data_IF_093211032936
#
_entry.id   IF_093211032936
#
_cell.length_a   1.000
_cell.length_b   1.000
_cell.length_c   1.000
_cell.angle_alpha   90.00
_cell.angle_beta   90.00
_cell.angle_gamma   90.00
#
_symmetry.space_group_name_H-M   'P 1'
#
loop_
_entity.id
_entity.type
_entity.pdbx_description
1 polymer ?
#
# COMPACT_ATOMS: atom_id res chain seq x y z
N UNK A 1 18.53 7.58 15.86
CA UNK A 1 17.09 7.21 16.45
C UNK A 1 16.87 8.60 17.75
N UNK A 2 17.98 8.36 18.36
CA UNK A 2 17.96 9.34 19.82
C UNK A 2 17.53 10.53 20.16
N UNK A 3 17.59 11.56 18.80
CA UNK A 3 17.03 12.75 18.71
C UNK A 3 15.85 13.10 18.50
N UNK A 4 14.89 11.85 18.35
CA UNK A 4 13.54 11.81 17.56
C UNK A 4 12.67 11.09 19.15
N UNK A 5 13.29 10.86 19.96
CA UNK A 5 12.56 10.37 21.13
C UNK A 5 11.89 11.23 21.81
N UNK A 6 12.53 12.60 21.61
CA UNK A 6 12.13 13.96 22.96
C UNK A 6 10.65 14.59 21.81
N UNK A 7 10.13 14.07 20.61
CA UNK A 7 9.46 14.70 19.78
C UNK A 7 8.14 13.47 20.03
N UNK A 8 7.47 14.28 19.85
CA UNK A 8 5.69 12.98 20.01
C UNK A 8 6.05 11.72 19.05
N UNK A 9 6.29 10.47 19.85
CA UNK A 9 6.51 9.39 19.09
C UNK A 9 5.41 9.21 17.38
N UNK A 10 5.44 9.26 16.24
CA UNK A 10 4.70 9.01 15.64
C UNK A 10 4.58 7.52 14.43
N UNK A 11 4.02 7.03 13.93
CA UNK A 11 3.97 5.56 13.32
C UNK A 11 5.44 5.55 12.51
N UNK A 12 6.26 4.58 12.84
CA UNK A 12 7.11 4.38 11.96
C UNK A 12 7.10 4.01 10.42
N UNK A 13 7.70 4.11 9.39
CA UNK A 13 6.69 3.84 7.87
C UNK A 13 8.30 2.80 7.16
N UNK A 14 7.77 2.08 6.62
CA UNK A 14 8.59 1.29 5.57
C UNK A 14 7.75 1.28 4.51
N UNK A 15 8.08 1.04 3.39
CA UNK A 15 7.93 1.07 2.06
C UNK A 15 8.79 -0.65 1.08
N UNK A 16 8.27 -1.48 1.70
CA UNK A 16 8.91 -2.96 0.96
C UNK A 16 8.13 -2.62 -0.44
N UNK A 17 6.99 -2.37 -0.87
CA UNK A 17 6.50 -2.47 -2.02
C UNK A 17 5.72 -3.44 -2.57
N UNK A 18 6.25 -4.87 -2.28
CA UNK A 18 6.00 -5.93 -2.23
C UNK A 18 5.94 -7.58 -1.26
N UNK A 19 5.05 -7.75 -1.14
CA UNK A 19 5.43 -8.72 0.19
C UNK A 19 6.56 -9.62 0.29
N UNK A 20 6.79 -10.44 -0.75
CA UNK A 20 8.27 -11.92 -0.96
C UNK A 20 9.33 -10.91 -1.01
N UNK A 21 10.53 -11.66 -0.50
CA UNK A 21 11.28 -11.02 -1.18
C UNK A 21 11.93 -11.44 -2.65
N UNK A 22 10.71 -12.35 -3.37
CA UNK A 22 10.87 -13.05 -4.77
C UNK A 22 10.92 -11.82 -5.42
N UNK A 23 9.52 -11.03 -5.07
CA UNK A 23 9.13 -10.17 -5.60
C UNK A 23 9.40 -8.64 -5.56
N UNK A 24 10.19 -8.15 -3.96
CA UNK A 24 10.91 -6.95 -4.12
C UNK A 24 12.35 -7.23 -5.17
N UNK A 25 13.08 -8.50 -5.52
CA UNK A 25 13.90 -8.64 -6.46
C UNK A 25 13.78 -8.07 -8.13
N UNK A 26 12.51 -8.74 -8.62
CA UNK A 26 11.74 -8.53 -9.70
C UNK A 26 11.63 -6.88 -10.02
N UNK A 27 11.20 -6.25 -8.99
CA UNK A 27 11.23 -4.80 -8.69
C UNK A 27 12.66 -3.86 -8.49
N UNK A 28 13.46 -4.53 -8.16
CA UNK A 28 14.91 -4.31 -7.49
C UNK A 28 14.55 -3.29 -6.16
N UNK A 29 13.88 -3.76 -5.38
CA UNK A 29 13.64 -2.69 -4.10
C UNK A 29 15.15 -4.05 -3.08
N UNK A 30 16.12 -2.94 -2.84
CA UNK A 30 16.78 -3.23 -1.98
C UNK A 30 16.89 -3.82 -0.80
N UNK A 31 15.58 -3.92 -0.38
CA UNK A 31 15.25 -3.93 1.05
C UNK A 31 14.68 -5.76 1.26
N UNK A 32 15.75 -6.26 2.41
CA UNK A 32 15.27 -7.55 2.99
C UNK A 32 14.41 -7.63 4.28
N UNK A 33 13.53 -8.84 4.39
CA UNK A 33 12.89 -9.25 5.63
C UNK A 33 13.56 -8.29 7.08
N UNK A 34 15.36 -9.03 7.03
CA UNK A 34 16.37 -8.65 8.09
C UNK A 34 16.03 -7.42 8.03
N UNK A 35 15.91 -6.28 6.86
CA UNK A 35 16.46 -4.92 7.17
C UNK A 35 14.89 -4.02 8.19
N UNK A 36 14.13 -5.02 7.57
CA UNK A 36 12.77 -4.46 7.82
C UNK A 36 12.90 -5.06 9.23
N UNK A 37 13.36 -6.01 9.83
CA UNK A 37 12.75 -6.74 11.17
C UNK A 37 13.77 -5.99 12.31
N UNK A 38 15.30 -5.57 11.99
CA UNK A 38 16.27 -5.00 12.49
C UNK A 38 15.90 -3.49 12.66
N UNK A 39 15.08 -3.08 11.84
CA UNK A 39 14.28 -1.53 11.76
C UNK A 39 13.58 -1.15 13.00
N UNK A 40 12.21 -2.41 12.45
CA UNK A 40 11.11 -2.53 13.97
C UNK A 40 11.71 -2.26 14.70
N UNK A 41 12.84 -3.64 15.09
CA UNK A 41 13.56 -4.02 16.59
C UNK A 41 13.77 -2.76 17.27
N UNK A 42 14.78 -1.55 16.26
CA UNK A 42 15.56 -1.01 16.98
C UNK A 42 14.59 0.43 17.43
N UNK A 43 13.11 0.59 16.72
CA UNK A 43 12.07 1.10 16.99
C UNK A 43 11.49 0.86 18.19
N UNK A 44 11.05 -0.63 18.64
CA UNK A 44 10.43 -1.10 19.69
C UNK A 44 11.54 -0.87 21.08
N UNK A 45 12.61 -1.18 20.64
CA UNK A 45 13.63 -0.87 21.47
C UNK A 45 13.49 0.40 22.18
N UNK A 46 13.02 1.12 20.86
CA UNK A 46 13.19 2.62 21.02
C UNK A 46 11.76 3.69 21.43
N UNK A 47 11.11 2.95 21.85
CA UNK A 47 9.58 2.42 22.65
C UNK A 47 9.04 2.91 21.59
N UNK A 48 9.01 2.91 20.53
CA UNK A 48 7.73 2.83 19.54
C UNK A 48 7.16 1.52 19.57
N UNK A 49 5.24 1.92 19.20
CA UNK A 49 4.83 0.56 18.99
C UNK A 49 4.10 0.35 18.05
N UNK A 50 4.09 1.76 16.58
CA UNK A 50 3.53 1.63 16.00
C UNK A 50 3.76 1.47 14.31
N UNK A 51 3.66 0.80 13.59
CA UNK A 51 4.51 0.52 12.00
C UNK A 51 3.87 0.67 11.19
N UNK A 52 3.72 1.71 10.16
CA UNK A 52 3.11 1.90 8.98
C UNK A 52 4.31 0.96 7.54
N UNK A 53 3.25 -0.08 6.91
CA UNK A 53 3.46 -0.41 5.65
C UNK A 53 3.44 -0.05 4.28
N UNK A 54 3.93 0.36 3.32
CA UNK A 54 3.36 0.37 2.04
C UNK A 54 3.90 -0.57 1.17
N UNK A 55 2.73 -0.98 0.02
CA UNK A 55 2.71 -2.33 -0.56
C UNK A 55 2.44 -1.86 -2.05
N UNK A 56 2.40 -2.31 -3.24
CA UNK A 56 1.59 -2.40 -4.44
C UNK A 56 1.36 -4.05 -4.84
N UNK A 57 -0.01 -3.85 -4.92
CA UNK A 57 -0.74 -5.06 -5.22
C UNK A 57 -0.91 -5.02 -7.14
N UNK A 58 -0.92 -5.85 -7.98
CA UNK A 58 -1.08 -5.81 -9.30
C UNK A 58 0.53 -5.79 -9.94
N UNK A 59 1.69 -6.21 -9.64
CA UNK A 59 2.83 -5.95 -9.93
C UNK A 59 2.90 -6.83 -10.80
N UNK A 60 4.30 -6.48 -12.02
CA UNK A 60 3.99 -7.78 -12.92
C UNK A 60 4.92 -8.93 -12.06
N UNK A 61 4.23 -10.24 -13.19
CA UNK A 61 4.88 -11.18 -12.40
C UNK A 61 4.07 -12.12 -10.96
N UNK A 62 3.42 -10.79 -10.10
CA UNK A 62 2.60 -10.99 -8.69
C UNK A 62 2.23 -12.33 -8.43
N UNK A 63 2.10 -12.96 -7.98
CA UNK A 63 1.42 -14.32 -7.54
C UNK A 63 0.55 -14.29 -6.49
N UNK A 64 -0.16 -15.72 -5.84
CA UNK A 64 -0.74 -15.38 -4.38
C UNK A 64 -0.21 -15.47 -3.14
N UNK A 65 1.57 -16.18 -3.36
CA UNK A 65 1.71 -15.99 -2.15
C UNK A 65 2.84 -15.01 -2.17
N UNK A 66 3.04 -14.29 -3.07
CA UNK A 66 3.19 -12.66 -2.75
C UNK A 66 2.38 -12.15 -2.15
N UNK A 67 1.32 -12.17 -2.55
CA UNK A 67 0.21 -11.07 -2.00
C UNK A 67 0.18 -11.61 -0.56
N UNK A 68 0.19 -13.11 -0.06
CA UNK A 68 -0.03 -13.79 0.93
C UNK A 68 1.12 -12.86 1.81
N UNK A 69 2.31 -12.80 1.50
CA UNK A 69 3.37 -12.72 2.05
C UNK A 69 3.63 -11.02 3.01
N UNK A 70 2.63 -10.69 2.39
CA UNK A 70 2.34 -9.21 2.60
C UNK A 70 1.81 -9.31 4.72
N UNK A 71 0.75 -9.63 5.19
CA UNK A 71 0.05 -10.39 6.54
C UNK A 71 1.22 -11.11 7.24
N UNK A 72 2.11 -11.81 6.06
CA UNK A 72 2.97 -13.13 7.22
C UNK A 72 4.13 -11.86 7.90
N UNK A 73 4.43 -11.00 6.81
CA UNK A 73 5.56 -9.86 6.94
C UNK A 73 5.46 -9.65 8.15
N UNK A 74 3.58 -8.69 8.30
CA UNK A 74 2.92 -7.79 9.34
C UNK A 74 2.99 -9.01 10.63
N UNK A 75 2.93 -10.05 10.09
CA UNK A 75 2.74 -10.76 11.69
C UNK A 75 4.26 -10.70 12.10
N UNK A 76 5.24 -11.23 11.36
CA UNK A 76 6.36 -11.17 12.18
C UNK A 76 7.05 -9.92 12.70
N UNK A 77 6.75 -8.74 12.47
CA UNK A 77 6.89 -7.61 13.15
C UNK A 77 5.93 -7.57 14.48
N UNK A 78 4.56 -7.81 14.40
CA UNK A 78 3.91 -8.04 15.48
C UNK A 78 4.13 -8.55 16.60
N UNK A 79 4.81 -10.12 16.00
CA UNK A 79 5.57 -10.53 16.88
C UNK A 79 6.75 -10.17 17.50
N UNK A 80 7.85 -10.07 16.91
CA UNK A 80 8.90 -9.41 17.56
C UNK A 80 8.40 -8.14 18.57
N UNK A 81 7.56 -7.13 18.26
CA UNK A 81 7.54 -6.35 19.31
C UNK A 81 6.79 -6.92 20.53
N UNK A 82 6.20 -7.78 20.77
CA UNK A 82 6.00 -8.63 21.95
C UNK A 82 6.73 -9.40 22.40
N UNK A 83 7.89 -9.76 21.52
CA UNK A 83 9.38 -10.47 22.32
C UNK A 83 10.48 -9.91 22.81
N UNK A 84 10.49 -8.54 21.75
CA UNK A 84 11.38 -7.00 22.36
C UNK A 84 10.84 -6.49 23.42
N UNK A 85 9.71 -6.80 24.02
CA UNK A 85 9.20 -5.15 24.39
C UNK A 85 8.05 -6.03 25.97
N UNK A 86 9.04 -6.05 27.10
CA UNK A 86 8.27 -6.46 28.22
C UNK A 86 7.12 -6.20 28.79
N UNK A 87 6.22 -6.77 29.00
CA UNK A 87 4.42 -7.04 29.01
C UNK A 87 4.18 -5.64 30.23
N UNK A 88 4.87 -5.06 31.32
CA UNK A 88 5.51 -4.07 31.74
C UNK A 88 6.09 -2.88 31.24
N UNK A 89 6.20 -2.93 30.37
CA UNK A 89 6.96 -1.67 29.89
C UNK A 89 6.11 -1.19 28.48
N UNK A 90 5.21 -2.30 27.89
CA UNK A 90 4.76 -1.34 27.06
C UNK A 90 4.14 -0.25 26.93
N UNK A 91 4.22 0.47 26.13
CA UNK A 91 3.02 1.96 26.18
C UNK A 91 2.07 1.70 24.63
N UNK A 92 1.51 0.71 25.13
CA UNK A 92 0.10 0.20 24.49
C UNK A 92 0.26 -1.52 23.49
N UNK A 93 -0.75 -1.70 22.51
CA UNK A 93 -0.87 -2.14 22.00
C UNK A 93 -0.02 -2.15 20.90
N UNK A 94 0.57 -3.42 19.86
CA UNK A 94 1.44 -3.36 19.08
C UNK A 94 0.16 -2.51 17.45
N UNK A 95 0.35 -1.83 17.17
CA UNK A 95 -0.33 -1.36 15.95
C UNK A 95 0.61 -1.65 14.61
N UNK A 96 -0.03 -2.48 13.23
CA UNK A 96 0.81 -2.41 12.25
C UNK A 96 -0.17 -2.25 11.54
N UNK A 97 -0.17 -1.05 10.49
CA UNK A 97 -0.74 -0.79 9.23
C UNK A 97 -0.44 -0.97 8.30
N UNK A 98 -0.87 -1.94 7.72
CA UNK A 98 -1.14 -2.70 6.22
C UNK A 98 -1.32 -1.08 5.48
N UNK A 99 -0.76 -0.40 4.24
CA UNK A 99 -1.70 0.08 3.10
C UNK A 99 -1.01 -0.28 2.23
N UNK A 100 -2.07 -0.47 0.67
CA UNK A 100 -1.68 -0.91 -0.30
C UNK A 100 -1.98 0.16 -1.24
N UNK A 101 -1.61 0.34 -2.17
CA UNK A 101 -1.94 0.57 -3.75
C UNK A 101 -1.93 -0.24 -4.63
N UNK A 102 -2.33 0.35 -5.66
CA UNK A 102 -2.49 -0.51 -6.71
C UNK A 102 -1.26 -0.02 -8.14
N UNK A 103 -0.89 -0.87 -8.77
CA UNK A 103 0.25 -0.80 -9.37
C UNK A 103 -0.07 -0.03 -10.45
N UNK A 104 0.17 1.19 -11.06
CA UNK A 104 0.38 1.75 -12.14
C UNK A 104 1.22 2.02 -12.95
N UNK A 105 1.53 1.42 -14.12
CA UNK A 105 2.15 1.37 -15.35
C UNK A 105 3.02 2.61 -15.87
N UNK A 106 3.37 3.39 -14.84
CA UNK A 106 4.11 5.11 -15.44
C UNK A 106 4.99 4.78 -16.75
N UNK A 107 4.84 5.88 -17.01
CA UNK A 107 6.10 6.10 -18.67
C UNK A 107 6.98 6.72 -17.95
N UNK A 108 8.20 6.11 -19.02
CA UNK A 108 9.36 6.54 -18.44
C UNK A 108 10.04 5.46 -17.39
N UNK A 109 9.48 4.68 -17.07
CA UNK A 109 9.75 3.35 -15.78
C UNK A 109 10.01 2.36 -17.00
N UNK A 110 10.49 1.67 -16.26
CA UNK A 110 10.92 -0.12 -16.97
C UNK A 110 9.73 -0.77 -16.59
N UNK A 111 8.70 -0.46 -15.94
CA UNK A 111 7.29 -1.46 -16.05
C UNK A 111 6.48 -0.58 -17.00
N UNK A 112 6.90 0.36 -17.83
CA UNK A 112 5.74 1.52 -18.60
C UNK A 112 4.86 0.33 -19.34
N UNK A 113 5.56 -0.56 -19.72
CA UNK A 113 4.81 -0.96 -21.04
C UNK A 113 4.07 -2.36 -20.09
N UNK A 114 3.95 -2.48 -18.70
CA UNK A 114 3.35 -3.28 -18.14
C UNK A 114 1.78 -3.11 -18.20
N UNK A 115 1.09 -4.76 -18.25
CA UNK A 115 -0.73 -4.52 -17.97
C UNK A 115 -0.66 -3.75 -17.18
N UNK A 116 -2.03 -3.03 -16.95
CA UNK A 116 -2.79 -2.59 -16.14
C UNK A 116 -3.90 -3.67 -16.10
N UNK A 117 -4.23 -3.79 -14.31
CA UNK A 117 -5.07 -4.31 -14.30
C UNK A 117 -6.72 -3.73 -13.89
N UNK A 118 -7.61 -4.24 -14.51
CA UNK A 118 -9.17 -3.68 -14.57
C UNK A 118 -9.26 -3.74 -12.44
N UNK A 119 -10.55 -2.67 -12.38
CA UNK A 119 -10.65 -2.15 -11.18
C UNK A 119 -10.93 -3.73 -10.27
N UNK A 120 -11.96 -4.29 -11.12
CA UNK A 120 -12.29 -5.96 -10.20
C UNK A 120 -11.00 -6.81 -10.05
N UNK A 121 -10.16 -7.14 -10.87
CA UNK A 121 -8.88 -7.83 -10.40
C UNK A 121 -8.11 -6.91 -9.28
N UNK A 122 -8.10 -5.90 -9.52
CA UNK A 122 -7.07 -5.12 -8.05
C UNK A 122 -8.05 -5.39 -7.12
N UNK A 123 -9.38 -5.54 -7.26
CA UNK A 123 -10.28 -5.91 -5.53
C UNK A 123 -9.87 -7.33 -5.15
N UNK A 124 -10.08 -7.79 -5.98
CA UNK A 124 -9.73 -9.56 -5.94
C UNK A 124 -8.59 -9.86 -5.27
N UNK A 125 -7.52 -8.86 -5.69
CA UNK A 125 -5.64 -8.94 -4.38
C UNK A 125 -5.70 -8.61 -3.56
N UNK A 126 -7.09 -7.17 -3.22
CA UNK A 126 -6.87 -6.65 -2.04
C UNK A 126 -7.54 -7.66 -1.16
N UNK A 127 -8.86 -8.33 -1.39
CA UNK A 127 -9.86 -9.21 -0.89
C UNK A 127 -8.51 -10.35 -0.03
N UNK A 128 -7.68 -10.80 -1.15
CA UNK A 128 -6.71 -12.37 -1.02
C UNK A 128 -5.90 -11.68 1.00
N UNK A 129 -5.45 -10.04 -0.05
CA UNK A 129 -5.10 -10.06 1.45
C UNK A 129 -5.29 -10.13 2.47
N UNK A 130 -6.65 -9.04 2.78
CA UNK A 130 -7.65 -9.03 3.90
C UNK A 130 -8.03 -10.38 4.45
N UNK A 131 -8.49 -11.07 3.61
CA UNK A 131 -8.48 -12.93 3.85
C UNK A 131 -7.43 -13.10 5.06
N UNK A 132 -6.51 -13.32 4.72
CA UNK A 132 -4.84 -13.80 4.90
C UNK A 132 -4.47 -13.10 6.14
N UNK A 133 -4.44 -11.73 6.12
CA UNK A 133 -4.99 -11.12 7.53
C UNK A 133 -5.45 -11.76 8.83
N UNK A 134 -6.73 -11.88 8.52
CA UNK A 134 -7.53 -12.48 9.32
C UNK A 134 -7.28 -13.81 10.14
N UNK A 135 -6.45 -14.42 9.36
CA UNK A 135 -5.56 -16.05 9.38
C UNK A 135 -4.59 -16.05 10.10
N UNK A 136 -3.93 -14.03 10.26
CA UNK A 136 -2.93 -14.27 11.30
C UNK A 136 -2.90 -14.46 12.84
N UNK A 137 -2.14 -14.89 13.46
CA UNK A 137 -1.87 -15.18 14.64
C UNK A 137 -1.75 -13.78 15.74
N UNK A 138 -1.39 -12.80 14.96
CA UNK A 138 -1.16 -11.23 15.30
C UNK A 138 -2.25 -10.55 15.04
N UNK A 139 -3.03 -10.79 14.22
CA UNK A 139 -4.51 -10.34 13.11
C UNK A 139 -4.92 -9.02 13.82
N UNK A 140 -5.63 -8.67 15.45
CA UNK A 140 -5.84 -8.07 16.66
C UNK A 140 -4.76 -6.31 16.36
N UNK A 141 -3.49 -7.09 16.09
CA UNK A 141 -2.42 -5.73 15.77
C UNK A 141 -2.58 -5.61 14.64
N UNK A 142 -2.98 -6.03 13.55
CA UNK A 142 -2.98 -5.55 11.76
C UNK A 142 -3.78 -4.75 11.20
N UNK A 143 -4.04 -4.08 11.13
CA UNK A 143 -4.87 -2.95 10.24
C UNK A 143 -4.78 -3.18 8.78
N UNK A 144 -5.54 -3.38 7.74
CA UNK A 144 -5.29 -3.29 6.21
C UNK A 144 -6.44 -2.58 5.88
N UNK A 145 -5.45 -1.14 4.84
CA UNK A 145 -5.98 -0.41 4.11
C UNK A 145 -5.85 -0.71 2.58
N UNK A 146 -7.08 -0.35 1.51
CA UNK A 146 -6.59 -0.35 0.11
C UNK A 146 -6.92 1.00 -0.58
N UNK A 147 -6.25 1.01 -1.47
CA UNK A 147 -6.66 2.55 -2.24
C UNK A 147 -8.23 1.88 -3.11
N UNK A 148 -8.89 3.07 -3.71
CA UNK A 148 -9.81 2.79 -4.42
C UNK A 148 -9.68 2.20 -6.23
N UNK A 149 -10.02 1.22 -6.53
CA UNK A 149 -8.95 0.69 -7.56
C UNK A 149 -10.10 1.62 -8.75
N UNK A 150 -10.89 2.29 -9.25
CA UNK A 150 -12.01 3.22 -9.96
C UNK A 150 -10.43 4.33 -10.33
N UNK A 151 -9.96 4.87 -9.27
CA UNK A 151 -9.43 6.26 -8.84
C UNK A 151 -8.11 5.96 -9.24
N UNK A 152 -7.38 4.26 -9.07
CA UNK A 152 -6.45 3.73 -9.80
C UNK A 152 -6.18 3.54 -11.31
N UNK A 153 -7.58 3.35 -11.56
CA UNK A 153 -7.68 3.18 -13.30
C UNK A 153 -7.57 4.75 -13.63
N UNK A 154 -7.97 5.69 -13.11
CA UNK A 154 -8.26 6.90 -13.98
C UNK A 154 -6.49 7.55 -13.67
N UNK A 155 -6.14 7.19 -12.55
CA UNK A 155 -4.43 7.65 -12.73
C UNK A 155 -3.78 6.93 -13.95
N UNK A 156 -4.08 5.85 -13.80
CA UNK A 156 -3.55 5.04 -14.79
C UNK A 156 -3.71 5.86 -16.53
N UNK A 157 -4.99 6.09 -16.82
CA UNK A 157 -5.78 6.65 -18.19
C UNK A 157 -4.65 8.26 -18.01
N UNK A 158 -4.56 9.08 -17.03
CA UNK A 158 -3.84 10.54 -16.70
C UNK A 158 -2.64 9.93 -17.32
N UNK A 159 -1.82 9.67 -16.68
CA UNK A 159 -0.49 9.37 -16.36
C UNK A 159 0.22 8.69 -17.80
N UNK A 160 -0.63 7.97 -18.58
CA UNK A 160 -0.10 7.72 -20.31
C UNK A 160 -0.90 7.98 -20.94
N UNK A 161 -1.95 9.20 -20.68
CA UNK A 161 -2.38 9.72 -21.71
C UNK A 161 -1.39 11.36 -21.84
N UNK A 162 -2.06 11.68 -23.39
CA UNK A 162 -1.19 12.74 -23.94
C UNK A 162 -2.12 13.80 -23.52
N UNK A 163 -1.49 15.31 -23.94
CA UNK A 163 -2.51 16.57 -24.02
C UNK A 163 -3.76 16.60 -24.28
N UNK A 164 -4.22 15.63 -24.95
CA UNK A 164 -6.29 15.28 -25.26
C UNK A 164 -6.32 15.04 -24.13
N UNK A 165 -6.06 14.84 -22.52
CA UNK A 165 -6.51 14.53 -21.42
C UNK A 165 -7.18 15.72 -21.13
N UNK A 166 -6.54 16.77 -21.88
CA UNK A 166 -7.13 17.84 -21.11
C UNK A 166 -8.92 18.29 -21.36
N UNK A 167 -9.11 17.82 -22.93
CA UNK A 167 -10.60 18.09 -22.92
C UNK A 167 -11.76 16.95 -21.92
N UNK A 168 -10.88 15.68 -21.52
CA UNK A 168 -11.67 14.95 -20.58
C UNK A 168 -11.99 15.43 -19.28
N UNK A 169 -10.99 16.44 -18.78
CA UNK A 169 -10.56 17.02 -17.49
C UNK A 169 -11.76 17.86 -17.56
N UNK A 170 -11.68 19.15 -18.56
CA UNK A 170 -12.91 19.84 -19.09
C UNK A 170 -14.14 19.34 -18.97
N UNK A 171 -14.26 18.52 -19.57
CA UNK A 171 -15.54 17.92 -19.55
C UNK A 171 -16.36 17.66 -17.86
N UNK A 172 -15.53 16.68 -17.21
CA UNK A 172 -15.12 16.63 -15.80
C UNK A 172 -15.81 17.68 -15.24
N UNK A 173 -15.15 19.05 -15.28
CA UNK A 173 -15.03 20.09 -14.55
C UNK A 173 -16.68 20.70 -14.60
N UNK A 174 -17.09 20.95 -16.16
CA UNK A 174 -17.91 21.08 -16.63
C UNK A 174 -19.59 20.64 -16.43
N UNK A 175 -19.34 19.16 -16.05
CA UNK A 175 -20.50 18.35 -15.65
C UNK A 175 -20.37 18.35 -13.71
N UNK A 176 -19.77 19.12 -13.35
CA UNK A 176 -19.32 19.12 -12.07
C UNK A 176 -18.84 18.74 -11.26
N UNK A 177 -17.89 17.58 -11.89
CA UNK A 177 -16.64 16.77 -10.85
C UNK A 177 -15.98 17.95 -10.47
N UNK A 178 -15.43 17.19 -9.35
CA UNK A 178 -14.25 18.23 -9.08
C UNK A 178 -13.88 17.49 -7.77
N UNK A 179 -13.04 17.46 -6.85
CA UNK A 179 -12.44 17.04 -6.04
C UNK A 179 -12.23 15.24 -5.84
N UNK A 180 -11.93 14.85 -7.31
CA UNK A 180 -11.49 13.59 -7.08
C UNK A 180 -10.91 12.16 -6.46
N UNK A 181 -9.78 12.99 -5.41
CA UNK A 181 -8.76 12.40 -4.30
C UNK A 181 -10.14 12.25 -3.39
N UNK A 182 -10.95 11.92 -3.09
CA UNK A 182 -11.98 12.46 -1.98
C UNK A 182 -13.44 11.25 -2.90
N UNK A 183 -13.06 9.88 -2.32
CA UNK A 183 -14.29 8.82 -2.66
C UNK A 183 -15.85 9.60 -2.65
N UNK A 184 -15.92 10.28 -1.80
CA UNK A 184 -17.49 10.71 -1.37
C UNK A 184 -17.67 11.98 -2.96
N UNK A 185 -16.56 12.17 -3.71
CA UNK A 185 -17.31 13.31 -4.72
C UNK A 185 -16.46 12.69 -5.77
N UNK A 186 -15.89 11.59 -5.93
CA UNK A 186 -15.60 11.15 -7.58
C UNK A 186 -16.68 10.01 -7.66
N UNK A 187 -16.48 10.65 -9.00
CA UNK A 187 -17.48 9.88 -9.81
C UNK A 187 -17.18 9.24 -10.90
N UNK A 188 -16.91 7.99 -11.32
CA UNK A 188 -16.34 7.34 -12.38
C UNK A 188 -16.58 7.30 -13.57
N UNK A 189 -18.16 7.15 -13.33
CA UNK A 189 -19.16 6.99 -14.18
C UNK A 189 -19.27 8.39 -15.52
N UNK A 190 -18.77 9.25 -14.76
CA UNK A 190 -18.47 10.82 -15.66
C UNK A 190 -17.50 10.82 -16.43
N UNK A 191 -16.37 10.46 -15.75
CA UNK A 191 -14.78 10.05 -16.48
C UNK A 191 -14.93 9.14 -17.58
N UNK A 192 -15.73 7.89 -17.58
CA UNK A 192 -16.29 6.88 -18.64
C UNK A 192 -16.75 7.96 -19.75
N UNK A 193 -17.89 8.10 -19.40
CA UNK A 193 -18.62 9.60 -20.33
C UNK A 193 -17.50 10.87 -20.97
N UNK A 194 -16.61 11.02 -20.48
CA UNK A 194 -15.64 12.27 -20.87
C UNK A 194 -14.76 12.05 -21.42
N UNK A 195 -14.17 10.08 -21.37
CA UNK A 195 -13.19 9.49 -22.52
C UNK A 195 -14.07 9.32 -23.52
N UNK A 196 -15.43 9.05 -24.10
CA UNK A 196 -16.31 8.79 -24.63
C UNK A 196 -16.50 9.98 -25.85
N UNK A 197 -16.79 10.84 -25.55
CA UNK A 197 -17.13 12.14 -26.21
C UNK A 197 -15.84 12.70 -26.43
#
# INVERSE_FOLDING_TARGET
MQKVQDIKKSSLTFAPEAGSQRLRNVINKGLTVDNILTGSHGAFVGGWNKVKLYFMLGLPTETEEDMRAIPELANEIAALYYDTVPKEQRNGKCQITISTSFFVPKPFTPFQWATMLDPSDYLARAKIVNDHVKEQLNHKSIRYNWHEADVTVLEGILARGDRKISKAILYVYEHGGFFDAWSEFFHYDLWLEAFAA
#
